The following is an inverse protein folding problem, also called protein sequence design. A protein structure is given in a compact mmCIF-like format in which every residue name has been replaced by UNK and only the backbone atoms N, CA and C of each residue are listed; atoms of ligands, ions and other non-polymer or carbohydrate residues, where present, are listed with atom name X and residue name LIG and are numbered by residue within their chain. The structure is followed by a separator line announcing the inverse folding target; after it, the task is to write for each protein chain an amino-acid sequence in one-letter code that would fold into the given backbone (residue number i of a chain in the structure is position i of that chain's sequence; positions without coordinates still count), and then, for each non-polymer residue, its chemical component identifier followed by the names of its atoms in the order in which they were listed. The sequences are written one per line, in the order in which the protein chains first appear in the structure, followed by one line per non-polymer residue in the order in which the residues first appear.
data_IF_251509580868
#
_entry.id   IF_251509580868
#
_cell.length_a   1.000
_cell.length_b   1.000
_cell.length_c   1.000
_cell.angle_alpha   90.00
_cell.angle_beta   90.00
_cell.angle_gamma   90.00
#
_symmetry.space_group_name_H-M   'P 1'
#
loop_
_entity.id
_entity.type
_entity.pdbx_description
1 polymer ?
#
# COMPACT_ATOMS: atom_id res chain seq x y z
N UNK A 1 13.54 21.05 44.58
CA UNK A 1 12.31 20.15 43.63
C UNK A 1 11.14 21.12 42.46
N UNK A 2 11.74 22.19 41.99
CA UNK A 2 10.46 22.79 41.01
C UNK A 2 10.37 23.01 39.57
N UNK A 3 12.58 22.93 39.19
CA UNK A 3 12.49 22.84 37.45
C UNK A 3 12.27 21.66 37.24
N UNK A 4 12.36 20.72 37.87
CA UNK A 4 11.58 19.45 37.11
C UNK A 4 9.90 19.53 36.30
N UNK A 5 9.59 20.28 36.84
CA UNK A 5 7.53 20.51 36.81
C UNK A 5 7.37 21.82 35.62
N UNK A 6 8.45 22.47 35.58
CA UNK A 6 8.49 23.31 34.62
C UNK A 6 9.00 22.82 33.02
N UNK A 7 9.81 22.31 32.81
CA UNK A 7 10.67 21.29 31.80
C UNK A 7 9.13 20.56 31.38
N UNK A 8 8.63 19.95 32.16
CA UNK A 8 7.27 19.08 31.47
C UNK A 8 6.12 19.50 31.40
N UNK A 9 5.78 20.81 32.17
CA UNK A 9 4.89 21.62 31.20
C UNK A 9 5.13 22.09 29.97
N UNK A 10 6.98 23.02 30.18
CA UNK A 10 7.01 23.40 28.81
C UNK A 10 6.57 22.23 27.63
N UNK A 11 7.30 20.73 27.88
CA UNK A 11 6.92 20.04 26.55
C UNK A 11 6.21 19.79 26.51
N UNK A 12 5.23 19.65 27.79
CA UNK A 12 3.65 19.47 26.86
C UNK A 12 2.90 20.50 26.46
N UNK A 13 3.42 21.97 26.45
CA UNK A 13 2.86 22.58 26.05
C UNK A 13 3.76 23.11 24.29
N UNK A 14 4.51 22.53 23.98
CA UNK A 14 5.48 22.72 22.75
C UNK A 14 4.81 20.86 21.51
N UNK A 15 4.52 20.38 22.67
CA UNK A 15 3.59 18.89 22.12
C UNK A 15 2.19 19.01 22.52
N UNK A 16 1.41 19.94 22.11
CA UNK A 16 -0.04 19.96 21.49
C UNK A 16 -0.36 20.44 20.30
N UNK A 17 0.92 18.77 19.37
CA UNK A 17 0.03 18.77 18.17
C UNK A 17 -1.80 18.41 18.55
N UNK A 18 -2.42 18.59 17.55
CA UNK A 18 -3.51 17.94 17.87
C UNK A 18 -3.80 16.79 17.55
N UNK A 19 -4.18 15.86 18.80
CA UNK A 19 -4.00 14.36 18.35
C UNK A 19 -4.44 14.03 17.29
N UNK A 20 -4.01 13.43 16.23
CA UNK A 20 -4.12 13.07 15.03
C UNK A 20 -5.96 12.74 14.66
N UNK A 21 -6.77 13.48 13.90
CA UNK A 21 -7.93 12.30 13.89
C UNK A 21 -7.78 11.63 13.03
N UNK A 22 -8.71 10.26 13.12
CA UNK A 22 -9.00 8.61 12.73
C UNK A 22 -9.83 9.23 11.77
N UNK A 23 -10.39 10.10 11.07
CA UNK A 23 -11.16 10.47 10.39
C UNK A 23 -10.77 11.67 9.61
N UNK A 24 -11.12 12.25 8.12
CA UNK A 24 -10.90 13.55 7.78
C UNK A 24 -12.30 13.75 7.40
N UNK A 25 -13.28 13.63 8.83
CA UNK A 25 -14.88 14.41 8.41
C UNK A 25 -14.48 15.83 8.74
N UNK A 26 -15.31 16.75 7.39
CA UNK A 26 -15.37 17.89 6.88
C UNK A 26 -13.85 18.76 7.23
N UNK A 27 -12.93 18.07 6.69
CA UNK A 27 -11.65 18.53 6.68
C UNK A 27 -11.34 19.35 5.49
N UNK A 28 -10.73 20.01 5.52
CA UNK A 28 -9.50 20.48 4.22
C UNK A 28 -8.39 19.74 3.64
N UNK A 29 -8.13 19.13 2.46
CA UNK A 29 -6.97 18.29 2.38
C UNK A 29 -6.20 18.97 1.29
N UNK A 30 -4.76 19.03 1.29
CA UNK A 30 -4.05 19.52 0.32
C UNK A 30 -3.51 18.13 -0.03
N UNK A 31 -2.88 18.10 -1.49
CA UNK A 31 -2.03 17.18 -1.55
C UNK A 31 -0.64 17.59 -2.28
N UNK A 32 0.66 17.26 -2.08
CA UNK A 32 1.80 17.68 -2.72
C UNK A 32 2.21 16.43 -3.75
N UNK A 33 2.31 16.08 -4.77
CA UNK A 33 2.85 14.96 -4.89
C UNK A 33 3.61 14.99 -6.73
N UNK A 34 3.36 14.21 -7.11
CA UNK A 34 4.11 13.84 -8.77
C UNK A 34 2.84 13.00 -9.93
N UNK A 35 3.20 12.62 -11.10
CA UNK A 35 2.52 12.52 -11.86
C UNK A 35 1.35 11.68 -11.67
N UNK A 36 1.76 10.48 -10.71
CA UNK A 36 0.81 9.64 -10.43
C UNK A 36 -0.62 9.80 -9.37
N UNK A 37 -0.02 10.85 -8.65
CA UNK A 37 -1.29 11.71 -8.13
C UNK A 37 -1.70 12.90 -8.59
N UNK A 38 -1.43 13.34 -10.13
CA UNK A 38 -1.60 14.74 -10.42
C UNK A 38 -2.81 14.37 -11.22
N UNK A 39 -3.11 12.52 -11.69
CA UNK A 39 -3.57 12.32 -12.47
C UNK A 39 -3.19 12.58 -13.83
N UNK A 40 -2.06 12.53 -14.02
CA UNK A 40 -1.25 12.72 -15.42
C UNK A 40 -2.40 12.21 -17.15
N UNK A 41 -2.59 13.33 -17.47
CA UNK A 41 -3.14 12.67 -19.28
C UNK A 41 -1.47 11.60 -19.56
N UNK A 42 -1.35 10.47 -19.93
CA UNK A 42 -0.95 9.97 -20.58
C UNK A 42 -0.78 9.82 -22.21
N UNK A 43 -0.38 10.02 -23.27
CA UNK A 43 -0.96 9.92 -24.96
C UNK A 43 -1.38 8.82 -24.93
N UNK A 44 -2.00 7.91 -25.02
CA UNK A 44 -3.00 6.91 -24.66
C UNK A 44 -4.58 7.06 -24.56
N UNK A 45 -4.91 7.47 -25.06
CA UNK A 45 -6.17 7.66 -24.54
C UNK A 45 -7.42 6.79 -23.67
N UNK A 46 -6.41 6.60 -22.13
CA UNK A 46 -7.20 5.39 -21.61
C UNK A 46 -7.05 6.36 -20.02
N UNK A 47 -6.45 7.07 -19.94
CA UNK A 47 -5.83 7.91 -18.62
C UNK A 47 -6.31 8.71 -18.34
N UNK A 48 -7.84 9.35 -18.34
CA UNK A 48 -8.13 10.55 -17.80
C UNK A 48 -8.81 9.87 -16.36
N UNK A 49 -7.53 9.80 -15.20
CA UNK A 49 -7.94 9.70 -14.09
C UNK A 49 -7.71 10.89 -13.18
N UNK A 50 -7.59 12.16 -13.57
CA UNK A 50 -7.60 12.88 -12.83
C UNK A 50 -8.95 13.08 -11.73
N UNK A 51 -10.00 12.73 -12.35
CA UNK A 51 -10.80 12.76 -10.77
C UNK A 51 -10.99 11.66 -10.44
N UNK A 52 -10.65 10.43 -10.32
CA UNK A 52 -10.12 8.85 -9.34
C UNK A 52 -8.66 8.97 -9.11
N UNK A 53 -7.85 9.84 -9.09
CA UNK A 53 -6.80 9.43 -8.36
C UNK A 53 -6.94 9.12 -6.40
N UNK A 54 -5.49 8.31 -6.62
CA UNK A 54 -6.05 7.65 -5.30
C UNK A 54 -6.25 8.95 -4.10
N UNK A 55 -5.46 9.64 -4.02
CA UNK A 55 -5.97 10.85 -3.04
C UNK A 55 -6.84 11.44 -2.72
N UNK A 56 -7.58 11.70 -4.09
CA UNK A 56 -9.49 12.64 -4.09
C UNK A 56 -9.96 11.58 -3.92
N UNK A 57 -10.05 10.33 -4.49
CA UNK A 57 -10.58 8.96 -3.86
C UNK A 57 -10.74 8.85 -2.18
N UNK A 58 -9.87 8.55 -1.48
CA UNK A 58 -9.64 8.69 -0.37
C UNK A 58 -10.08 9.62 0.44
N UNK A 59 -9.80 10.84 0.31
CA UNK A 59 -10.34 11.94 0.56
C UNK A 59 -11.83 12.02 0.68
N UNK A 60 -12.85 11.97 -0.39
CA UNK A 60 -13.78 11.16 -0.47
C UNK A 60 -14.62 10.09 0.23
N UNK A 61 -13.68 9.17 0.25
CA UNK A 61 -14.30 7.77 1.08
C UNK A 61 -14.00 8.35 2.55
N UNK A 62 -13.44 9.33 3.20
CA UNK A 62 -12.99 9.64 4.55
C UNK A 62 -13.80 10.94 4.69
N UNK A 63 -14.91 11.52 3.85
CA UNK A 63 -15.65 12.49 3.92
C UNK A 63 -15.08 14.06 4.44
N UNK A 64 -14.09 14.22 3.63
CA UNK A 64 -13.44 15.58 3.49
C UNK A 64 -13.74 16.48 2.95
N UNK A 65 -14.51 17.67 3.81
CA UNK A 65 -15.02 18.72 2.58
C UNK A 65 -14.54 18.86 1.39
N UNK A 66 -13.22 19.41 1.27
CA UNK A 66 -12.52 19.37 0.01
C UNK A 66 -11.15 19.09 -0.35
N UNK A 67 -10.91 18.85 -1.32
CA UNK A 67 -9.15 18.66 -1.69
C UNK A 67 -8.75 19.25 -2.87
N UNK A 68 -7.79 20.36 -2.65
CA UNK A 68 -7.12 20.74 -3.32
C UNK A 68 -5.60 19.78 -3.71
N UNK A 69 -5.52 19.53 -4.91
CA UNK A 69 -4.46 18.94 -5.36
C UNK A 69 -3.38 19.90 -6.00
N UNK A 70 -2.40 20.08 -5.57
CA UNK A 70 -0.65 20.69 -6.13
C UNK A 70 0.35 19.62 -6.80
N UNK A 71 -0.04 18.47 -7.37
CA UNK A 71 0.71 17.55 -7.63
C UNK A 71 0.79 18.01 -9.02
N UNK A 72 1.98 17.91 -9.72
CA UNK A 72 2.78 18.11 -10.64
C UNK A 72 3.51 17.15 -11.32
N UNK A 73 3.50 17.01 -12.27
CA UNK A 73 4.37 15.78 -13.67
C UNK A 73 5.25 16.06 -13.21
N UNK A 74 6.73 15.14 -13.14
CA UNK A 74 8.07 15.18 -13.03
C UNK A 74 8.76 15.65 -11.70
N UNK A 75 7.87 15.99 -10.55
CA UNK A 75 8.32 16.50 -9.58
C UNK A 75 8.57 15.31 -8.91
N UNK A 76 9.57 15.46 -7.48
CA UNK A 76 9.80 15.06 -6.69
C UNK A 76 10.43 16.15 -5.53
N UNK A 77 11.31 15.83 -4.16
CA UNK A 77 11.99 17.06 -3.77
C UNK A 77 12.72 18.13 -4.97
N UNK A 78 13.13 17.59 -6.10
CA UNK A 78 13.48 18.70 -6.83
C UNK A 78 12.38 18.43 -8.07
N UNK A 79 13.02 19.41 -9.08
CA UNK A 79 11.87 19.38 -10.16
C UNK A 79 12.69 18.40 -11.22
N UNK A 80 12.26 17.55 -11.33
CA UNK A 80 13.01 16.86 -12.64
C UNK A 80 13.05 16.96 -14.47
N UNK A 81 13.93 16.91 -15.06
CA UNK A 81 13.32 17.09 -16.53
C UNK A 81 12.04 16.74 -17.43
N UNK A 82 11.30 17.49 -17.31
CA UNK A 82 9.94 16.77 -18.33
C UNK A 82 9.44 18.33 -19.31
N UNK A 83 9.10 17.26 -20.62
CA UNK A 83 9.45 17.74 -21.86
C UNK A 83 7.78 18.77 -21.89
N UNK A 84 7.36 18.36 -21.35
CA UNK A 84 5.76 18.74 -21.29
C UNK A 84 5.80 20.21 -19.90
N UNK A 85 6.62 20.30 -19.03
CA UNK A 85 6.61 21.44 -18.43
C UNK A 85 6.35 22.82 -19.26
N UNK A 86 7.07 23.38 -20.40
CA UNK A 86 6.41 24.72 -21.03
C UNK A 86 5.39 24.29 -21.58
N UNK A 87 4.70 23.63 -21.77
CA UNK A 87 3.20 23.36 -22.41
C UNK A 87 2.05 23.13 -21.61
N UNK A 88 2.11 22.64 -19.94
CA UNK A 88 1.44 21.97 -19.25
C UNK A 88 1.34 23.29 -18.12
N UNK A 89 2.33 24.36 -18.28
CA UNK A 89 2.38 25.19 -17.36
C UNK A 89 3.13 24.66 -15.68
N UNK A 90 3.46 23.39 -15.81
CA UNK A 90 3.85 22.71 -14.60
C UNK A 90 5.74 23.38 -14.17
N UNK A 91 5.60 24.08 -13.29
CA UNK A 91 6.95 25.00 -12.75
C UNK A 91 7.48 24.78 -11.76
N UNK A 92 6.57 24.04 -10.97
CA UNK A 92 7.36 24.11 -9.81
C UNK A 92 7.87 22.87 -9.00
N UNK A 93 9.02 22.90 -8.57
CA UNK A 93 9.53 21.90 -7.67
C UNK A 93 8.57 21.70 -6.22
N UNK A 94 8.84 21.33 -5.14
CA UNK A 94 8.10 20.42 -4.10
C UNK A 94 8.32 21.98 -3.04
N UNK A 95 9.29 22.80 -3.13
CA UNK A 95 9.73 24.02 -2.42
C UNK A 95 8.86 24.77 -2.95
N UNK A 96 8.85 25.17 -4.59
CA UNK A 96 7.89 26.10 -5.24
C UNK A 96 6.42 25.97 -5.05
N UNK A 97 5.68 24.98 -4.65
CA UNK A 97 4.54 24.49 -4.71
C UNK A 97 3.94 25.02 -3.46
N UNK A 98 4.98 24.95 -2.33
CA UNK A 98 4.81 25.02 -0.65
C UNK A 98 4.64 27.17 -1.03
N UNK A 99 5.40 27.42 -1.34
CA UNK A 99 5.26 28.83 -1.59
C UNK A 99 4.25 29.52 -2.30
N UNK A 100 3.98 28.76 -3.33
CA UNK A 100 2.96 29.34 -3.71
C UNK A 100 1.40 28.71 -3.63
N UNK A 101 1.08 27.87 -2.85
CA UNK A 101 -0.10 27.39 -2.29
C UNK A 101 -0.28 27.50 -1.04
N UNK A 102 0.41 29.29 -0.59
CA UNK A 102 0.94 29.13 0.97
C UNK A 102 -0.52 29.51 1.52
N UNK A 103 -1.26 30.65 1.30
CA UNK A 103 -2.63 30.35 1.26
C UNK A 103 -3.40 29.23 2.03
N UNK A 104 -3.53 28.03 1.18
CA UNK A 104 -4.35 27.32 0.94
C UNK A 104 -4.11 26.05 2.49
N UNK A 105 -2.26 25.85 2.40
CA UNK A 105 -1.73 25.61 3.28
C UNK A 105 -2.44 25.78 4.89
N UNK A 106 -2.32 27.01 4.73
CA UNK A 106 -2.63 27.76 6.56
C UNK A 106 -4.37 27.32 6.45
N UNK A 107 -5.29 27.13 5.40
CA UNK A 107 -6.77 26.60 5.91
C UNK A 107 -6.82 24.75 5.51
N UNK A 108 -5.39 24.82 5.33
CA UNK A 108 -5.39 23.08 5.69
C UNK A 108 -5.75 22.13 6.64
N UNK A 109 -6.41 21.25 7.06
CA UNK A 109 -5.95 19.90 7.98
C UNK A 109 -5.70 19.15 7.92
N UNK A 110 -4.86 18.73 6.39
CA UNK A 110 -4.59 17.88 6.29
C UNK A 110 -3.41 18.11 4.93
N UNK A 111 -1.88 17.73 4.91
CA UNK A 111 -1.47 17.48 3.81
C UNK A 111 -0.87 16.00 3.71
N UNK A 112 -1.42 15.47 2.55
CA UNK A 112 -0.55 14.20 2.08
C UNK A 112 1.04 14.73 0.98
N UNK A 113 1.84 14.35 1.28
CA UNK A 113 3.07 14.44 0.77
C UNK A 113 3.64 13.01 -0.07
N UNK A 114 3.33 12.86 -1.48
CA UNK A 114 3.47 11.58 -2.12
C UNK A 114 4.37 11.96 -3.13
N UNK A 115 5.26 12.08 -3.08
CA UNK A 115 6.84 12.25 -3.94
C UNK A 115 7.69 10.68 -3.55
N UNK A 116 8.53 10.36 -4.88
CA UNK A 116 9.86 10.27 -4.20
C UNK A 116 10.56 9.32 -5.57
N UNK A 117 9.85 8.82 -6.40
CA UNK A 117 10.43 8.36 -7.67
C UNK A 117 11.01 9.30 -8.50
N UNK A 118 10.66 10.51 -8.95
CA UNK A 118 11.51 11.49 -9.68
C UNK A 118 12.86 11.72 -9.51
N UNK A 119 12.87 11.59 -8.10
CA UNK A 119 14.80 12.09 -7.38
C UNK A 119 14.96 10.96 -7.58
N UNK A 120 14.52 9.62 -7.67
CA UNK A 120 15.83 8.66 -8.20
C UNK A 120 15.56 8.68 -9.68
N UNK A 121 14.87 8.59 -10.48
CA UNK A 121 14.78 8.14 -11.94
C UNK A 121 15.35 9.58 -12.97
N UNK A 122 15.28 10.87 -12.19
CA UNK A 122 15.54 12.22 -13.66
C UNK A 122 16.50 12.85 -12.58
N UNK A 123 17.28 13.53 -13.51
CA UNK A 123 17.96 14.74 -13.28
C UNK A 123 17.21 16.00 -13.12
N UNK A 124 18.22 16.82 -12.77
CA UNK A 124 17.49 17.98 -12.56
C UNK A 124 17.70 19.23 -13.93
N UNK A 125 16.46 19.87 -14.14
CA UNK A 125 16.30 20.58 -15.01
C UNK A 125 17.45 21.31 -15.94
N UNK A 126 18.47 21.44 -15.36
CA UNK A 126 19.64 21.97 -15.70
C UNK A 126 20.72 20.45 -16.22
N UNK A 127 20.43 19.22 -16.18
CA UNK A 127 21.15 18.18 -15.86
C UNK A 127 22.17 17.87 -14.56
N UNK A 128 21.90 19.18 -14.35
CA UNK A 128 22.92 18.47 -12.66
C UNK A 128 22.15 17.16 -12.37
N UNK A 129 22.89 16.55 -10.96
CA UNK A 129 22.78 15.48 -10.44
C UNK A 129 22.53 15.76 -8.67
N UNK A 130 21.50 15.10 -8.15
CA UNK A 130 21.58 15.16 -6.43
C UNK A 130 21.73 13.62 -6.22
N UNK A 131 22.20 13.85 -4.84
CA UNK A 131 22.45 12.70 -3.64
C UNK A 131 20.89 12.18 -2.43
N UNK A 132 21.65 10.96 -2.14
CA UNK A 132 20.30 11.07 -1.28
C UNK A 132 20.37 11.72 -0.25
N UNK A 133 21.17 12.18 0.26
CA UNK A 133 21.63 13.20 1.50
C UNK A 133 20.61 14.72 1.28
N UNK A 134 20.89 15.19 0.10
CA UNK A 134 20.05 16.61 -0.66
C UNK A 134 18.92 16.12 -0.59
N UNK A 135 18.48 14.96 -0.90
CA UNK A 135 17.06 14.63 -1.06
C UNK A 135 16.27 14.72 0.38
N UNK A 136 16.93 14.18 1.17
CA UNK A 136 16.65 13.76 2.49
C UNK A 136 16.33 15.01 3.27
N UNK A 137 17.37 16.05 2.85
CA UNK A 137 17.13 17.45 3.77
C UNK A 137 16.45 18.25 3.21
N UNK A 138 16.14 18.84 1.75
CA UNK A 138 15.20 18.75 1.53
C UNK A 138 14.05 18.60 1.76
N UNK A 139 13.82 17.41 1.69
CA UNK A 139 12.44 16.89 2.34
C UNK A 139 12.06 17.39 3.73
N UNK A 140 12.92 17.24 4.88
CA UNK A 140 13.49 17.65 5.87
C UNK A 140 12.68 19.28 5.71
N UNK A 141 13.28 19.94 5.12
CA UNK A 141 13.54 20.97 4.97
C UNK A 141 11.77 21.72 4.64
N UNK A 142 11.43 20.92 3.96
CA UNK A 142 9.60 21.04 2.79
C UNK A 142 9.28 20.92 3.81
N UNK A 143 9.33 19.93 4.97
CA UNK A 143 8.29 19.59 5.98
C UNK A 143 8.21 20.52 7.09
N UNK A 144 9.10 20.90 7.02
CA UNK A 144 9.16 21.94 8.17
C UNK A 144 8.55 23.22 7.88
N UNK A 145 9.21 23.31 6.96
CA UNK A 145 8.11 24.63 5.84
C UNK A 145 6.81 25.02 6.12
N UNK A 146 6.32 23.71 5.63
CA UNK A 146 4.82 23.66 5.71
C UNK A 146 4.18 23.48 7.41
N UNK A 147 4.91 23.18 7.75
CA UNK A 147 4.30 23.47 9.76
C UNK A 147 4.99 24.47 9.91
N UNK A 148 5.83 25.42 9.75
CA UNK A 148 5.75 27.05 9.84
C UNK A 148 4.71 27.89 9.09
N UNK A 149 4.29 27.33 8.35
CA UNK A 149 3.24 28.05 7.88
C UNK A 149 2.15 27.26 8.23
N UNK A 150 2.01 26.38 8.93
CA UNK A 150 0.67 25.83 9.50
C UNK A 150 1.20 25.12 10.57
N UNK A 151 1.11 24.79 11.87
CA UNK A 151 1.69 24.76 12.98
C UNK A 151 0.59 23.25 13.22
N UNK A 152 -0.57 23.35 12.91
CA UNK A 152 -1.67 22.36 13.68
C UNK A 152 -1.96 21.09 12.09
N UNK A 153 -1.56 21.50 11.00
CA UNK A 153 -1.88 20.22 10.19
C UNK A 153 -0.99 19.52 10.20
N UNK A 154 -2.09 18.44 10.06
CA UNK A 154 -1.52 17.04 10.22
C UNK A 154 -0.82 16.66 8.47
N UNK A 155 0.43 15.89 9.04
CA UNK A 155 1.05 15.51 7.61
C UNK A 155 0.92 13.93 7.25
N UNK A 156 1.10 13.88 6.25
CA UNK A 156 0.62 12.20 5.68
C UNK A 156 1.68 11.60 4.90
N UNK A 157 2.72 10.92 5.01
CA UNK A 157 3.59 10.63 3.79
C UNK A 157 3.21 9.54 3.15
N UNK A 158 3.36 9.40 2.42
CA UNK A 158 2.63 8.13 1.18
C UNK A 158 4.34 8.09 0.38
N UNK A 159 4.50 6.67 0.30
CA UNK A 159 5.25 5.78 -0.06
C UNK A 159 5.02 4.80 -1.02
N UNK A 160 5.60 5.18 -2.05
CA UNK A 160 5.10 4.46 -3.62
C UNK A 160 5.89 3.22 -3.58
N UNK A 161 4.94 2.26 -4.23
CA UNK A 161 5.02 1.25 -4.57
C UNK A 161 6.42 0.66 -5.02
N UNK A 162 6.81 -0.20 -5.81
CA UNK A 162 7.95 -0.66 -6.94
C UNK A 162 7.88 0.14 -7.94
N UNK A 163 8.96 0.66 -8.91
CA UNK A 163 8.65 0.77 -9.97
C UNK A 163 9.26 0.00 -11.36
N UNK A 164 8.68 0.48 -12.60
CA UNK A 164 8.91 -0.85 -12.99
C UNK A 164 9.85 0.06 -14.30
N UNK A 165 10.95 -1.21 -14.66
CA UNK A 165 11.80 -0.56 -16.43
C UNK A 165 11.84 -1.52 -17.37
N UNK A 166 11.80 -1.42 -18.19
CA UNK A 166 11.73 -2.64 -19.40
C UNK A 166 10.22 -3.86 -18.91
N UNK A 167 9.68 -4.03 -18.41
CA UNK A 167 8.79 -4.61 -17.74
C UNK A 167 9.67 -5.75 -16.80
N UNK A 168 10.60 -4.95 -15.85
CA UNK A 168 11.47 -5.87 -14.77
C UNK A 168 11.45 -4.72 -13.54
N UNK A 169 11.01 -5.19 -12.45
CA UNK A 169 11.27 -4.69 -11.03
C UNK A 169 12.85 -3.76 -10.85
N UNK A 170 12.56 -1.92 -10.45
CA UNK A 170 13.38 -1.28 -10.56
C UNK A 170 13.73 -1.25 -9.08
N UNK A 171 13.75 -2.04 -8.56
CA UNK A 171 13.94 -2.09 -7.00
C UNK A 171 15.50 -2.00 -6.49
N UNK A 172 16.45 -2.91 -7.26
CA UNK A 172 17.83 -2.46 -7.31
C UNK A 172 18.08 -1.84 -8.50
N UNK A 173 17.92 -1.12 -9.10
CA UNK A 173 18.39 -0.63 -10.43
C UNK A 173 19.00 0.87 -9.88
N UNK A 174 20.00 1.18 -9.67
CA UNK A 174 20.71 2.27 -9.62
C UNK A 174 20.14 3.74 -11.07
N UNK A 175 19.37 4.45 -10.39
CA UNK A 175 19.50 5.80 -11.52
C UNK A 175 20.35 6.69 -11.98
N UNK A 176 19.90 7.44 -12.25
CA UNK A 176 20.77 8.45 -12.79
C UNK A 176 21.69 9.62 -12.18
N UNK A 177 20.78 9.30 -10.76
CA UNK A 177 21.51 10.10 -9.79
C UNK A 177 22.42 9.37 -8.66
N UNK A 178 22.72 7.84 -8.81
CA UNK A 178 23.29 7.62 -8.57
C UNK A 178 23.46 6.51 -7.29
N UNK A 179 22.12 6.41 -7.12
CA UNK A 179 21.31 5.52 -5.94
C UNK A 179 20.79 4.62 -6.42
N UNK A 180 19.67 3.80 -5.79
CA UNK A 180 18.95 2.69 -6.03
C UNK A 180 17.24 2.99 -5.50
N UNK A 181 16.43 2.77 -6.23
CA UNK A 181 15.66 2.98 -5.93
C UNK A 181 14.70 2.82 -4.30
N UNK A 182 15.26 1.28 -4.08
CA UNK A 182 15.46 1.02 -2.71
C UNK A 182 15.90 2.05 -1.58
N UNK A 183 17.14 2.52 -1.74
CA UNK A 183 17.79 3.77 -1.61
C UNK A 183 16.58 5.21 -0.76
N UNK A 184 16.31 5.27 -1.88
CA UNK A 184 15.01 6.55 -2.35
C UNK A 184 14.54 6.01 -1.59
N UNK A 185 13.34 4.81 -1.33
CA UNK A 185 12.31 4.90 -0.70
C UNK A 185 12.99 4.80 0.80
N UNK A 186 13.89 4.00 1.17
CA UNK A 186 14.85 4.24 2.40
C UNK A 186 14.99 5.81 2.86
N UNK A 187 15.50 6.36 2.85
CA UNK A 187 15.61 7.72 2.70
C UNK A 187 14.08 8.55 3.38
N UNK A 188 13.16 8.58 2.46
CA UNK A 188 11.59 9.09 2.87
C UNK A 188 11.54 8.34 4.12
N UNK A 189 11.16 7.19 4.19
CA UNK A 189 10.53 7.29 4.77
C UNK A 189 11.97 6.83 6.19
N UNK A 190 12.89 7.22 6.35
CA UNK A 190 13.56 7.67 7.59
C UNK A 190 13.58 8.93 7.69
N UNK A 191 13.37 9.81 7.31
CA UNK A 191 13.16 11.73 7.13
C UNK A 191 11.67 11.34 7.76
N UNK A 192 10.45 10.39 7.16
CA UNK A 192 9.48 11.02 7.32
C UNK A 192 9.34 10.38 9.27
N UNK A 193 9.99 9.31 9.45
CA UNK A 193 9.84 8.89 10.71
C UNK A 193 10.21 9.98 11.92
N UNK A 194 11.83 10.58 11.01
CA UNK A 194 12.37 11.32 12.13
C UNK A 194 11.43 13.09 12.14
N UNK A 195 11.12 13.05 11.25
CA UNK A 195 9.89 14.61 11.24
C UNK A 195 8.44 14.30 12.18
N UNK A 196 8.24 12.73 12.39
CA UNK A 196 7.28 12.14 12.66
C UNK A 196 5.91 12.50 12.11
N UNK A 197 5.88 12.36 11.01
CA UNK A 197 5.45 12.24 9.46
C UNK A 197 4.64 10.64 9.69
N UNK A 198 3.35 10.26 9.92
CA UNK A 198 2.80 8.92 9.72
C UNK A 198 3.08 8.70 8.56
N UNK A 199 3.61 7.22 7.81
CA UNK A 199 4.12 6.77 6.76
C UNK A 199 2.99 5.50 6.15
N UNK A 200 2.22 6.23 5.21
CA UNK A 200 1.29 5.25 4.65
C UNK A 200 2.36 4.52 3.74
N UNK A 201 3.07 3.44 3.63
CA UNK A 201 3.40 2.95 2.65
C UNK A 201 2.45 1.53 1.58
N UNK A 202 2.18 2.41 0.76
CA UNK A 202 1.45 0.88 -0.23
C UNK A 202 1.85 -0.46 -0.31
N UNK A 203 3.10 -0.75 0.41
CA UNK A 203 3.40 -1.85 0.27
C UNK A 203 3.38 -2.90 1.33
N UNK A 204 2.66 -2.15 2.21
CA UNK A 204 2.52 -2.73 3.54
C UNK A 204 0.76 -3.42 3.27
N UNK A 205 0.25 -3.14 2.38
CA UNK A 205 -1.35 -3.22 2.31
C UNK A 205 -1.10 -4.43 0.61
N UNK A 206 0.20 -4.37 0.28
CA UNK A 206 0.32 -5.80 -0.94
C UNK A 206 -0.15 -5.40 -2.15
N UNK A 207 0.26 -3.68 -2.72
CA UNK A 207 -0.44 -3.13 -3.72
C UNK A 207 0.82 -2.63 -4.51
N UNK A 208 0.58 -2.67 -5.42
CA UNK A 208 1.64 -2.17 -6.69
C UNK A 208 2.83 -3.14 -6.84
N UNK A 209 2.98 -4.03 -6.51
CA UNK A 209 4.06 -5.26 -6.53
C UNK A 209 4.24 -6.16 -7.75
N UNK A 210 3.08 -5.84 -8.80
CA UNK A 210 3.43 -6.12 -10.07
C UNK A 210 2.85 -5.11 -11.21
N UNK A 211 3.71 -5.66 -12.36
CA UNK A 211 3.65 -4.55 -13.23
C UNK A 211 2.36 -5.10 -14.13
N UNK A 212 1.08 -5.25 -14.15
CA UNK A 212 -0.02 -5.76 -14.37
C UNK A 212 -1.13 -4.75 -14.06
N UNK A 213 -0.41 -4.03 -12.49
CA UNK A 213 -1.11 -3.19 -11.56
C UNK A 213 -0.95 -1.71 -11.91
N UNK A 214 0.02 -1.34 -13.60
CA UNK A 214 0.51 -0.22 -14.25
C UNK A 214 -0.04 -0.23 -15.38
N UNK A 215 -0.36 1.17 -15.82
CA UNK A 215 -0.93 1.13 -17.17
C UNK A 215 -0.17 1.27 -18.32
N UNK A 216 1.38 1.61 -17.43
CA UNK A 216 3.09 1.72 -18.55
C UNK A 216 3.95 0.86 -17.51
N UNK A 217 5.25 0.77 -18.27
CA UNK A 217 6.20 -0.19 -18.03
C UNK A 217 6.78 0.24 -17.10
N UNK A 218 6.40 1.51 -16.49
CA UNK A 218 7.15 2.80 -15.46
C UNK A 218 6.97 2.54 -13.98
N UNK A 219 5.77 3.47 -13.76
CA UNK A 219 5.15 4.08 -12.61
C UNK A 219 3.65 4.50 -12.42
N UNK A 220 3.02 4.35 -13.40
CA UNK A 220 1.58 5.04 -13.51
C UNK A 220 0.39 3.93 -12.66
N UNK A 221 -0.44 3.49 -11.52
CA UNK A 221 -1.27 2.49 -11.45
C UNK A 221 -2.48 2.54 -12.27
N UNK A 222 -3.29 1.43 -12.95
CA UNK A 222 -4.49 1.23 -13.30
C UNK A 222 -5.80 1.72 -12.25
N UNK A 223 -6.51 2.03 -12.39
CA UNK A 223 -7.65 2.92 -12.09
C UNK A 223 -8.23 1.83 -11.41
N UNK A 224 -8.53 0.38 -11.02
CA UNK A 224 -8.86 -0.39 -9.92
C UNK A 224 -7.93 -0.18 -8.95
N UNK A 225 -6.18 -0.34 -9.59
CA UNK A 225 -5.16 -0.17 -8.36
C UNK A 225 -5.35 1.31 -7.74
N UNK A 226 -5.65 2.15 -8.38
CA UNK A 226 -5.86 3.50 -7.40
C UNK A 226 -7.14 3.30 -6.80
N UNK A 227 -8.33 2.61 -6.75
CA UNK A 227 -9.11 2.25 -6.00
C UNK A 227 -8.76 1.89 -5.23
N UNK A 228 -8.21 0.80 -4.84
CA UNK A 228 -7.66 0.11 -4.08
C UNK A 228 -6.86 0.79 -2.65
N UNK A 229 -6.07 2.10 -3.09
CA UNK A 229 -4.58 2.34 -2.71
C UNK A 229 -5.86 3.44 -1.84
N UNK A 230 -6.90 3.85 -2.37
CA UNK A 230 -7.27 4.71 -1.69
C UNK A 230 -8.22 3.94 -0.47
N UNK A 231 -8.86 2.94 -0.82
CA UNK A 231 -9.43 2.12 0.40
C UNK A 231 -8.71 1.73 1.62
N UNK A 232 -7.28 1.43 0.87
CA UNK A 232 -5.96 1.48 2.21
C UNK A 232 -5.52 2.16 2.71
N UNK A 233 -5.86 3.48 2.12
CA UNK A 233 -5.17 5.07 3.08
C UNK A 233 -6.43 5.36 4.00
N UNK A 234 -7.73 5.18 3.59
CA UNK A 234 -8.76 4.99 4.67
C UNK A 234 -8.35 3.99 5.64
N UNK A 235 -8.22 2.99 5.02
CA UNK A 235 -8.12 2.06 6.28
C UNK A 235 -6.68 2.04 7.82
N UNK A 236 -5.62 2.97 6.94
CA UNK A 236 -4.62 3.95 7.72
C UNK A 236 -5.21 4.76 8.48
N UNK A 237 -5.73 5.42 7.58
CA UNK A 237 -6.35 7.16 8.60
C UNK A 237 -7.13 6.38 9.67
N UNK A 238 -8.49 5.54 9.31
CA UNK A 238 -8.99 5.01 10.39
C UNK A 238 -8.39 4.51 11.51
N UNK A 239 -7.47 3.50 11.12
CA UNK A 239 -6.68 3.09 12.49
C UNK A 239 -5.24 3.52 12.72
N UNK A 240 -5.51 5.02 12.91
CA UNK A 240 -5.02 6.36 13.91
C UNK A 240 -3.35 5.91 13.11
N UNK A 241 -3.53 6.45 11.60
CA UNK A 241 -2.27 5.78 10.62
C UNK A 241 -1.42 5.06 11.24
N UNK A 242 -1.73 3.97 11.13
CA UNK A 242 -1.20 2.68 11.60
C UNK A 242 -1.42 1.30 10.62
N UNK A 243 -0.20 1.36 9.68
CA UNK A 243 0.13 0.43 8.40
C UNK A 243 -0.43 -1.25 9.24
N UNK A 244 -1.14 -2.31 8.50
CA UNK A 244 -1.37 -3.49 9.10
C UNK A 244 0.23 -3.89 9.68
N UNK A 245 0.95 -3.97 8.76
CA UNK A 245 2.23 -4.09 9.40
C UNK A 245 2.37 -3.45 10.81
N UNK A 246 2.16 -2.19 11.17
CA UNK A 246 2.15 -1.78 12.92
C UNK A 246 1.41 -2.43 14.02
N UNK A 247 0.29 -2.42 12.98
CA UNK A 247 -1.13 -3.27 14.01
C UNK A 247 -0.96 -4.47 14.75
N UNK A 248 -0.12 -5.41 13.23
CA UNK A 248 -0.04 -6.55 13.42
C UNK A 248 1.18 -7.71 13.39
N UNK A 249 2.04 -6.58 13.11
CA UNK A 249 3.65 -7.00 13.34
C UNK A 249 3.71 -7.37 11.78
N UNK A 250 5.34 -8.02 11.37
CA UNK A 250 5.38 -8.66 10.66
C UNK A 250 5.11 -10.45 10.60
N UNK A 251 4.68 -10.78 9.24
CA UNK A 251 3.72 -11.70 9.60
C UNK A 251 4.49 -13.32 8.66
N UNK A 252 4.52 -13.83 9.31
CA UNK A 252 5.24 -15.22 8.00
C UNK A 252 3.86 -15.74 7.56
N UNK A 253 4.16 -15.70 6.15
CA UNK A 253 2.86 -15.78 5.03
C UNK A 253 2.75 -17.78 5.05
N UNK A 254 2.58 -18.54 5.06
CA UNK A 254 2.33 -19.86 4.94
C UNK A 254 1.33 -20.53 3.70
N UNK A 255 1.83 -20.61 2.42
CA UNK A 255 0.80 -21.42 1.57
C UNK A 255 0.27 -22.91 1.70
N UNK A 256 -0.74 -22.70 2.05
CA UNK A 256 -1.66 -24.00 2.29
C UNK A 256 -2.13 -24.30 1.32
N UNK A 257 -2.20 -25.36 0.40
CA UNK A 257 -2.99 -25.95 -0.37
C UNK A 257 -3.98 -27.03 -0.20
N UNK A 258 -4.21 -27.60 0.90
CA UNK A 258 -5.07 -28.65 1.41
C UNK A 258 -5.90 -28.13 1.93
N UNK A 259 -6.60 -29.40 2.10
CA UNK A 259 -8.01 -28.71 3.50
C UNK A 259 -7.23 -29.20 4.84
N UNK A 260 -7.36 -27.83 5.34
CA UNK A 260 -7.06 -27.28 6.86
C UNK A 260 -7.36 -28.25 8.29
N UNK A 261 -9.12 -28.95 7.71
CA UNK A 261 -9.69 -29.98 9.01
C UNK A 261 -9.02 -31.48 8.69
N UNK A 262 -8.84 -31.32 7.39
CA UNK A 262 -8.04 -32.98 7.22
C UNK A 262 -6.73 -33.06 8.01
N UNK A 263 -6.54 -34.34 8.96
CA UNK A 263 -5.43 -34.68 9.36
C UNK A 263 -4.66 -34.91 8.39
N UNK A 264 -3.54 -34.24 8.06
CA UNK A 264 -2.74 -34.75 6.81
C UNK A 264 -1.04 -34.28 7.52
N UNK A 265 0.02 -34.40 7.07
CA UNK A 265 1.36 -34.70 7.14
C UNK A 265 1.45 -33.07 6.50
N UNK A 266 0.96 -32.64 5.73
CA UNK A 266 0.98 -31.08 5.48
C UNK A 266 0.66 -29.94 6.73
N UNK A 267 -0.53 -30.95 6.46
CA UNK A 267 -1.32 -29.62 8.25
C UNK A 267 -0.49 -29.28 9.54
N UNK A 268 0.14 -31.06 9.50
CA UNK A 268 0.99 -31.37 10.60
C UNK A 268 2.03 -30.56 10.97
N UNK A 269 2.82 -30.71 9.84
CA UNK A 269 4.24 -29.57 9.49
C UNK A 269 3.89 -28.19 9.78
N UNK A 270 2.33 -27.89 9.05
CA UNK A 270 2.42 -26.19 8.76
C UNK A 270 2.14 -26.19 10.08
N UNK A 271 1.30 -26.36 10.89
CA UNK A 271 1.64 -26.42 12.81
C UNK A 271 2.77 -25.83 13.72
N UNK A 272 3.65 -27.21 13.22
CA UNK A 272 4.90 -27.01 13.94
C UNK A 272 5.63 -26.20 13.79
N UNK A 273 5.42 -25.87 12.58
CA UNK A 273 6.49 -24.50 11.80
C UNK A 273 5.62 -23.25 12.07
N UNK A 274 4.66 -23.25 12.23
CA UNK A 274 3.77 -21.80 12.86
C UNK A 274 4.39 -21.76 14.65
N UNK A 275 3.78 -22.56 15.31
CA UNK A 275 4.33 -23.31 16.53
C UNK A 275 6.11 -22.47 17.18
N UNK A 276 7.25 -22.90 16.19
CA UNK A 276 8.12 -22.50 16.37
C UNK A 276 8.48 -21.00 16.08
N UNK A 277 7.56 -20.49 14.79
CA UNK A 277 8.19 -19.41 14.66
C UNK A 277 7.59 -18.19 15.61
N UNK A 278 6.26 -18.27 15.58
CA UNK A 278 6.10 -17.76 16.86
C UNK A 278 6.67 -18.00 18.03
N UNK A 279 7.22 -18.85 18.73
CA UNK A 279 8.41 -18.65 19.80
C UNK A 279 9.30 -18.02 19.61
N UNK A 280 10.00 -17.37 18.29
CA UNK A 280 10.64 -16.11 17.89
C UNK A 280 10.07 -14.74 17.72
N UNK A 281 8.87 -14.83 18.31
CA UNK A 281 7.80 -13.53 17.80
C UNK A 281 7.36 -13.14 16.65
N UNK A 282 7.14 -14.27 15.54
CA UNK A 282 6.85 -14.15 14.60
C UNK A 282 5.09 -13.98 14.51
N UNK A 283 4.31 -13.01 13.54
CA UNK A 283 3.07 -13.57 14.01
C UNK A 283 2.95 -14.27 12.35
N UNK A 284 1.68 -15.56 11.87
CA UNK A 284 1.30 -16.53 10.98
C UNK A 284 0.18 -15.89 10.54
N UNK A 285 0.24 -15.93 9.06
CA UNK A 285 -0.38 -16.47 8.17
C UNK A 285 -0.88 -17.40 7.05
N UNK A 286 -2.06 -17.97 7.58
CA UNK A 286 -2.10 -19.06 6.42
C UNK A 286 -2.68 -18.41 5.06
N UNK A 287 -2.27 -18.68 3.71
CA UNK A 287 -3.12 -18.18 2.73
C UNK A 287 -3.28 -19.97 2.08
N UNK A 288 -4.67 -19.81 2.15
CA UNK A 288 -5.49 -20.76 1.69
C UNK A 288 -6.63 -21.14 0.84
N UNK A 289 -6.31 -22.26 -0.57
CA UNK A 289 -7.17 -22.29 -1.13
C UNK A 289 -7.99 -23.24 -1.14
N UNK A 290 -9.13 -23.12 -0.39
CA UNK A 290 -10.22 -24.11 -0.17
C UNK A 290 -11.49 -22.73 -0.59
N UNK A 291 -12.42 -23.71 -1.39
CA UNK A 291 -13.86 -23.14 -1.50
C UNK A 291 -14.80 -22.94 -0.35
N UNK A 292 -14.26 -24.06 0.84
CA UNK A 292 -15.03 -24.19 2.28
C UNK A 292 -14.43 -23.19 3.25
N UNK A 293 -15.36 -22.20 3.69
CA UNK A 293 -15.19 -21.34 4.57
C UNK A 293 -16.54 -21.04 5.28
N UNK A 294 -17.34 -22.27 5.82
CA UNK A 294 -18.64 -21.83 5.77
C UNK A 294 -18.81 -21.58 7.11
N UNK A 295 -17.48 -21.15 8.21
CA UNK A 295 -18.00 -21.43 10.00
C UNK A 295 -16.34 -20.94 10.42
N UNK A 296 -16.96 -19.82 10.99
CA UNK A 296 -15.52 -19.19 12.02
C UNK A 296 -15.20 -20.24 13.32
N UNK A 297 -16.20 -20.25 14.02
CA UNK A 297 -16.16 -20.99 14.63
C UNK A 297 -15.28 -22.40 14.72
N UNK A 298 -15.19 -23.10 13.43
CA UNK A 298 -14.71 -24.52 13.27
C UNK A 298 -13.48 -23.89 12.93
N UNK A 299 -12.68 -22.51 12.75
CA UNK A 299 -11.33 -22.74 12.37
C UNK A 299 -11.11 -22.15 14.15
N UNK A 300 -11.38 -21.56 15.25
CA UNK A 300 -11.38 -20.88 16.27
C UNK A 300 -10.89 -22.57 16.96
N UNK A 301 -11.81 -23.21 17.15
CA UNK A 301 -12.09 -24.94 17.38
C UNK A 301 -10.40 -25.81 17.02
N UNK A 302 -10.50 -25.29 15.94
CA UNK A 302 -8.99 -25.80 15.08
C UNK A 302 -7.94 -25.72 16.13
N UNK A 303 -7.49 -24.02 15.78
CA UNK A 303 -6.82 -23.13 16.36
C UNK A 303 -6.08 -23.49 18.10
N UNK A 304 -7.48 -23.24 18.69
CA UNK A 304 -7.43 -24.24 20.56
C UNK A 304 -6.90 -25.37 20.61
N UNK A 305 -7.47 -26.87 20.27
CA UNK A 305 -7.38 -27.92 19.88
C UNK A 305 -5.79 -28.20 19.06
N UNK A 306 -5.68 -27.14 18.58
CA UNK A 306 -4.28 -27.92 17.98
C UNK A 306 -3.23 -27.02 18.41
N UNK A 307 -2.82 -25.80 19.81
CA UNK A 307 -2.68 -25.04 21.04
C UNK A 307 -1.54 -24.53 19.87
N UNK A 308 -2.43 -23.46 18.94
CA UNK A 308 -1.80 -22.53 18.12
C UNK A 308 -2.00 -21.12 18.47
N UNK A 309 -0.95 -19.96 18.01
CA UNK A 309 -1.60 -18.86 18.58
C UNK A 309 -2.54 -18.12 18.34
N UNK A 310 -3.82 -17.67 19.32
CA UNK A 310 -4.42 -16.69 19.03
C UNK A 310 -5.16 -15.88 18.01
N UNK A 311 -3.79 -15.54 18.13
CA UNK A 311 -3.68 -14.51 16.52
C UNK A 311 -3.23 -14.66 15.56
N UNK A 312 -3.52 -15.81 15.35
CA UNK A 312 -3.18 -16.35 13.80
C UNK A 312 -4.14 -15.69 12.86
N UNK A 313 -3.92 -15.76 12.01
CA UNK A 313 -4.81 -15.05 10.73
C UNK A 313 -4.92 -16.09 9.51
N UNK A 314 -5.89 -16.23 9.14
CA UNK A 314 -6.01 -17.63 7.79
C UNK A 314 -7.44 -16.48 6.96
N UNK A 315 -6.39 -15.96 5.48
CA UNK A 315 -6.69 -15.44 4.50
C UNK A 315 -7.21 -16.37 3.43
N UNK A 316 -8.24 -16.97 3.14
CA UNK A 316 -8.70 -17.40 1.71
C UNK A 316 -8.66 -16.69 0.84
N UNK A 317 -7.89 -17.05 -0.21
CA UNK A 317 -7.93 -16.63 -1.30
C UNK A 317 -9.67 -16.72 -2.66
N UNK A 318 -10.09 -17.33 -2.13
CA UNK A 318 -11.34 -17.10 -2.66
C UNK A 318 -12.38 -15.72 -2.28
N UNK A 319 -12.59 -16.01 -0.93
CA UNK A 319 -13.56 -14.35 -0.24
C UNK A 319 -12.16 -13.34 0.03
N UNK A 320 -11.13 -12.93 -0.56
CA UNK A 320 -10.05 -12.12 -1.07
C UNK A 320 -10.72 -11.68 -2.20
N UNK A 321 -10.73 -12.70 -3.31
CA UNK A 321 -11.22 -11.93 -4.86
C UNK A 321 -12.55 -11.55 -4.68
N UNK A 322 -13.77 -12.46 -4.11
CA UNK A 322 -15.28 -11.82 -3.29
C UNK A 322 -15.76 -10.71 -3.53
N UNK A 323 -14.80 -10.24 -2.51
CA UNK A 323 -14.24 -8.59 -1.96
C UNK A 323 -13.10 -7.94 -1.68
N UNK A 324 -12.48 -7.99 -2.67
CA UNK A 324 -10.98 -7.26 -2.71
C UNK A 324 -11.08 -6.23 -1.65
N UNK A 325 -9.86 -6.34 -0.72
CA UNK A 325 -9.73 -5.80 0.63
C UNK A 325 -10.91 -5.18 1.15
N UNK A 326 -12.04 -5.84 1.87
CA UNK A 326 -12.77 -5.66 3.00
C UNK A 326 -11.85 -5.73 4.11
N UNK A 327 -11.38 -4.53 4.92
CA UNK A 327 -10.79 -4.19 6.09
C UNK A 327 -11.50 -4.75 7.14
N UNK A 328 -12.85 -4.25 7.25
CA UNK A 328 -14.10 -4.71 8.20
C UNK A 328 -13.48 -5.90 8.81
N UNK A 329 -12.98 -7.32 8.33
CA UNK A 329 -13.05 -8.58 8.70
C UNK A 329 -14.59 -9.41 8.06
N UNK A 330 -15.52 -9.01 7.58
CA UNK A 330 -16.37 -9.22 7.31
C UNK A 330 -16.02 -10.22 6.29
N UNK A 331 -17.09 -11.78 6.15
CA UNK A 331 -16.58 -12.84 5.46
C UNK A 331 -17.83 -12.38 4.57
N UNK A 332 -17.66 -12.73 3.02
CA UNK A 332 -18.64 -13.00 2.11
C UNK A 332 -19.82 -14.33 1.87
N UNK A 333 -20.73 -14.70 1.77
CA UNK A 333 -21.01 -15.43 1.71
C UNK A 333 -20.90 -16.13 0.42
N UNK A 334 -20.11 -17.11 -0.02
CA UNK A 334 -19.49 -18.19 -1.02
C UNK A 334 -20.67 -18.89 -1.94
N UNK A 335 -21.24 -18.62 -3.10
CA UNK A 335 -22.04 -20.05 -3.50
C UNK A 335 -21.49 -21.06 -4.29
N UNK A 336 -21.25 -21.93 -4.94
CA UNK A 336 -20.79 -22.69 -6.07
C UNK A 336 -21.89 -22.80 -6.99
N UNK A 337 -22.11 -22.92 -8.05
CA UNK A 337 -23.09 -23.11 -8.60
C UNK A 337 -22.67 -23.49 -10.12
N UNK A 338 -22.94 -24.87 -10.62
CA UNK A 338 -21.96 -24.87 -11.86
C UNK A 338 -20.74 -24.85 -12.12
N UNK A 339 -19.79 -25.27 -11.30
CA UNK A 339 -18.48 -24.76 -11.27
C UNK A 339 -17.93 -23.54 -10.89
N UNK A 340 -19.08 -22.30 -10.77
CA UNK A 340 -18.73 -20.94 -10.85
C UNK A 340 -19.17 -20.35 -9.62
N UNK A 341 -18.34 -19.85 -8.91
CA UNK A 341 -18.34 -19.28 -7.46
C UNK A 341 -19.23 -17.85 -7.75
N UNK A 342 -20.05 -17.45 -6.73
CA UNK A 342 -20.55 -15.94 -6.92
C UNK A 342 -20.13 -15.65 -5.46
N UNK A 343 -20.02 -14.30 -4.75
CA UNK A 343 -20.11 -13.54 -3.83
C UNK A 343 -21.35 -13.52 -3.27
N UNK A 344 -21.75 -12.70 -1.99
CA UNK A 344 -22.95 -12.35 -1.63
C UNK A 344 -24.00 -11.68 -2.29
N UNK A 345 -23.40 -11.17 -3.30
CA UNK A 345 -24.27 -10.50 -4.44
C UNK A 345 -24.85 -11.05 -5.80
N UNK A 346 -24.32 -12.27 -5.72
CA UNK A 346 -24.54 -13.16 -7.18
C UNK A 346 -23.74 -12.64 -8.01
N UNK A 347 -22.55 -12.20 -7.87
CA UNK A 347 -21.80 -11.58 -9.04
C UNK A 347 -20.99 -12.67 -9.30
N UNK A 348 -20.60 -13.60 -10.39
CA UNK A 348 -19.95 -14.27 -10.36
C UNK A 348 -18.48 -14.23 -11.05
N UNK A 349 -17.19 -15.05 -10.27
CA UNK A 349 -15.76 -14.25 -10.08
C UNK A 349 -15.07 -15.46 -10.16
N UNK A 350 -14.98 -16.92 -10.09
CA UNK A 350 -14.11 -17.58 -10.50
C UNK A 350 -15.20 -18.59 -10.87
N UNK A 351 -14.23 -19.09 -11.73
CA UNK A 351 -15.14 -20.30 -13.15
C UNK A 351 -14.02 -21.45 -12.91
N UNK A 352 -14.32 -22.69 -12.41
CA UNK A 352 -13.37 -23.99 -12.66
C UNK A 352 -14.28 -25.07 -13.92
N UNK A 353 -12.59 -25.48 -14.26
CA UNK A 353 -13.29 -26.62 -15.09
C UNK A 353 -11.68 -27.67 -14.71
N UNK A 354 -12.45 -29.19 -14.41
CA UNK A 354 -11.41 -29.71 -14.20
C UNK A 354 -10.00 -29.65 -13.45
N UNK A 355 -8.73 -29.47 -13.68
CA UNK A 355 -7.84 -28.94 -13.01
C UNK A 355 -7.83 -26.95 -13.37
N UNK A 356 -8.68 -26.55 -14.39
CA UNK A 356 -8.47 -25.16 -14.49
C UNK A 356 -8.98 -24.30 -13.94
N UNK A 357 -8.56 -23.14 -13.85
CA UNK A 357 -9.12 -22.11 -13.24
C UNK A 357 -9.31 -20.92 -14.12
N UNK A 358 -10.58 -19.77 -14.28
CA UNK A 358 -10.76 -18.66 -14.73
C UNK A 358 -11.36 -17.79 -14.03
N UNK A 359 -10.35 -16.65 -14.18
CA UNK A 359 -11.28 -15.13 -13.03
C UNK A 359 -11.78 -14.37 -13.76
N UNK A 360 -12.81 -13.57 -13.37
CA UNK A 360 -14.17 -12.37 -14.34
C UNK A 360 -12.80 -11.66 -13.85
N UNK A 361 -12.91 -10.84 -15.10
CA UNK A 361 -12.03 -9.61 -15.18
C UNK A 361 -12.93 -8.00 -15.07
N UNK A 362 -14.58 -8.23 -14.95
CA UNK A 362 -15.23 -7.58 -14.44
C UNK A 362 -16.59 -7.92 -14.37
N UNK A 363 -17.11 -8.97 -13.83
CA UNK A 363 -18.18 -9.47 -13.88
C UNK A 363 -18.90 -10.02 -15.26
N UNK A 364 -18.08 -10.30 -16.67
CA UNK A 364 -19.09 -10.44 -18.03
C UNK A 364 -18.26 -11.31 -18.20
N UNK A 365 -16.87 -11.05 -18.59
CA UNK A 365 -16.04 -11.55 -19.05
C UNK A 365 -14.44 -12.27 -18.30
N UNK A 366 -14.11 -13.39 -19.15
CA UNK A 366 -13.05 -14.20 -18.20
C UNK A 366 -11.84 -14.31 -19.07
N UNK A 367 -10.59 -14.65 -18.05
CA UNK A 367 -9.49 -14.86 -18.16
C UNK A 367 -9.69 -16.12 -18.81
N UNK A 368 -8.35 -16.64 -19.76
CA UNK A 368 -7.86 -17.06 -20.49
C UNK A 368 -8.08 -18.06 -19.54
N UNK A 369 -8.23 -19.88 -19.21
CA UNK A 369 -8.11 -20.75 -18.39
C UNK A 369 -6.51 -21.04 -18.01
N UNK A 370 -5.86 -20.80 -16.71
CA UNK A 370 -4.98 -21.64 -16.52
C UNK A 370 -5.05 -22.81 -15.16
N UNK A 371 -3.81 -23.12 -15.13
CA UNK A 371 -4.07 -24.66 -14.53
C UNK A 371 -4.03 -24.00 -13.19
N UNK A 372 -4.83 -24.47 -12.22
CA UNK A 372 -4.42 -24.16 -10.38
C UNK A 372 -3.44 -23.83 -9.89
N UNK A 373 -2.30 -24.55 -9.94
CA UNK A 373 -1.35 -24.64 -9.47
C UNK A 373 -1.11 -23.05 -9.77
N UNK A 374 -0.50 -23.05 -11.58
CA UNK A 374 -0.76 -21.68 -11.70
C UNK A 374 -1.53 -20.37 -11.17
N UNK A 375 -2.59 -20.20 -11.39
CA UNK A 375 -3.78 -19.57 -10.63
C UNK A 375 -3.13 -19.02 -9.40
N UNK A 376 -2.82 -20.40 -8.29
CA UNK A 376 -2.54 -20.18 -7.18
C UNK A 376 -1.06 -19.36 -7.08
N UNK A 377 -0.24 -19.62 -7.66
CA UNK A 377 1.08 -19.05 -8.03
C UNK A 377 0.96 -17.74 -8.40
N UNK A 378 0.06 -17.05 -9.53
CA UNK A 378 0.24 -15.55 -9.59
C UNK A 378 -0.57 -15.31 -8.61
N UNK A 379 -2.05 -16.02 -8.28
CA UNK A 379 -2.02 -15.11 -6.76
C UNK A 379 -1.51 -14.55 -5.59
N UNK A 380 -0.09 -15.96 -5.54
CA UNK A 380 0.30 -15.63 -3.99
C UNK A 380 1.60 -14.26 -4.69
N UNK A 381 2.08 -14.31 -6.12
CA UNK A 381 2.96 -13.00 -6.35
C UNK A 381 1.96 -12.14 -6.11
N UNK A 382 1.19 -11.86 -6.12
CA UNK A 382 0.26 -10.82 -6.48
C UNK A 382 0.19 -10.45 -4.83
N UNK A 383 -0.19 -11.26 -4.33
CA UNK A 383 -0.76 -10.42 -2.59
C UNK A 383 0.68 -10.82 -1.80
N UNK A 384 1.58 -11.36 -2.19
CA UNK A 384 3.17 -10.97 -1.46
C UNK A 384 3.75 -10.05 -2.11
N UNK A 385 4.37 -9.01 -1.19
CA UNK A 385 5.44 -8.21 -1.28
C UNK A 385 6.84 -8.37 -1.09
N UNK A 386 7.82 -7.36 -1.37
CA UNK A 386 9.11 -8.01 -1.12
C UNK A 386 9.41 -7.68 0.10
N UNK A 387 8.67 -7.81 1.12
CA UNK A 387 8.97 -7.19 2.99
C UNK A 387 8.29 -8.46 3.22
N UNK A 388 7.58 -9.43 2.69
CA UNK A 388 7.16 -10.57 3.53
C UNK A 388 7.65 -11.93 2.88
N UNK A 389 7.55 -12.75 4.59
CA UNK A 389 8.53 -13.91 4.55
C UNK A 389 7.59 -14.92 4.20
N UNK A 390 7.76 -15.63 2.97
CA UNK A 390 6.82 -16.64 2.59
C UNK A 390 7.17 -18.07 2.43
N UNK A 391 6.50 -19.17 3.08
CA UNK A 391 6.98 -20.44 3.44
C UNK A 391 5.70 -21.00 2.30
N UNK A 392 6.67 -21.89 1.76
CA UNK A 392 5.95 -22.63 0.69
C UNK A 392 5.97 -24.58 1.01
N UNK A 393 4.79 -25.31 0.51
CA UNK A 393 5.40 -26.84 1.02
C UNK A 393 6.00 -27.68 -0.15
N UNK A 394 6.84 -27.77 0.23
CA UNK A 394 8.01 -29.15 -0.68
C UNK A 394 8.81 -30.00 -0.14
N UNK A 395 9.23 -30.89 -1.11
CA UNK A 395 9.47 -32.37 -0.64
C UNK A 395 9.14 -32.48 0.94
N UNK A 396 7.87 -33.00 1.47
CA UNK A 396 7.73 -33.23 2.57
C UNK A 396 7.26 -31.69 3.70
N UNK A 397 8.14 -30.85 3.68
CA UNK A 397 8.35 -29.55 4.64
C UNK A 397 8.16 -28.26 3.85
N UNK A 398 7.61 -27.55 5.27
CA UNK A 398 7.35 -25.69 4.71
C UNK A 398 8.93 -25.69 4.62
N UNK A 399 9.29 -24.99 3.33
CA UNK A 399 10.75 -24.09 2.51
C UNK A 399 10.50 -22.63 3.00
N UNK A 400 11.20 -22.05 3.26
CA UNK A 400 11.10 -20.43 2.98
C UNK A 400 11.25 -20.09 1.69
N UNK A 401 10.51 -19.27 1.13
CA UNK A 401 10.66 -18.93 -0.62
C UNK A 401 12.18 -17.78 -0.19
N UNK A 402 12.75 -17.75 -1.10
CA UNK A 402 14.08 -17.28 -1.39
C UNK A 402 13.53 -15.61 -1.95
#
# INVERSE_FOLDING_TARGET
MQVKSRIKALLKKIIKQKTARDDWTDMNVVVFGDSIVAGQELIREETPYRDAVYAKLASYYLNAHKLENFAETGTGQFKGQHNLDRLAGWTHSFEGSINYYKQEIKQADVAIIAYGNNDWKQPNPDGSLHGLTEVKDKLRQNINRIRAINSKIQLVGVIETLAFRKHQPAWHLEGPNGFTYADMVAAYIEVYKEQGVPVFDIRDYHLGNHIDEYVDDRDHFTLDVHKQIAKSLKDFVKHGYQSPAQRFGETDKYVFTGNLFADSKMRQELFARIKRNTQKGKHAEILWFELHLNNTDDLSLLIKENGLPSDIQVTNIYQYYAAPLRYDGGLDSLTLENDILLNERQVPFIKFKDDTISYSTDGENWSKPLQKQDFNDLWVAHYVSLKDQVWTWQDDKYVKRG
#
